data_IF_687228981971
#
_entry.id   IF_687228981971
#
_cell.length_a   1.000
_cell.length_b   1.000
_cell.length_c   1.000
_cell.angle_alpha   90.00
_cell.angle_beta   90.00
_cell.angle_gamma   90.00
#
_symmetry.space_group_name_H-M   'P 1'
#
loop_
_entity.id
_entity.type
_entity.pdbx_description
1 polymer ?
#
# COMPACT_ATOMS: atom_id res chain seq x y z
N UNK A 1 20.92 3.99 9.28
CA UNK A 1 19.50 3.74 9.21
C UNK A 1 18.50 2.76 8.48
N UNK A 2 17.81 1.73 9.30
CA UNK A 2 17.40 0.81 8.50
C UNK A 2 16.34 1.58 7.68
N UNK A 3 15.94 1.04 5.83
CA UNK A 3 15.61 1.63 5.48
C UNK A 3 14.16 0.94 5.42
N UNK A 4 13.25 1.50 4.90
CA UNK A 4 11.67 0.75 4.65
C UNK A 4 11.70 0.84 3.21
N UNK A 5 11.17 -0.43 3.45
CA UNK A 5 10.37 -0.99 2.18
C UNK A 5 8.66 -0.83 2.01
N UNK A 6 8.13 -0.08 1.32
CA UNK A 6 6.33 -0.04 1.65
C UNK A 6 5.88 -0.54 0.57
N UNK A 7 4.47 -1.33 0.91
CA UNK A 7 3.49 -2.32 0.60
C UNK A 7 2.42 -1.58 0.65
N UNK A 8 1.63 -1.32 -0.36
CA UNK A 8 0.40 -0.74 -0.30
C UNK A 8 -1.23 -1.48 -0.97
N UNK A 9 -1.64 -2.01 -0.68
CA UNK A 9 -2.78 -2.86 -1.30
C UNK A 9 -3.84 -1.95 -1.05
N UNK A 10 -3.88 -1.44 -2.18
CA UNK A 10 -4.79 0.07 -2.17
C UNK A 10 -6.04 0.03 -2.38
N UNK A 11 -6.61 -0.67 -2.97
CA UNK A 11 -8.15 -1.34 -2.77
C UNK A 11 -8.64 -1.95 -1.56
N UNK A 12 -8.22 -2.67 -0.62
CA UNK A 12 -8.34 -3.07 0.57
C UNK A 12 -8.56 -1.90 1.53
N UNK A 13 -7.34 -1.05 1.29
CA UNK A 13 -7.74 0.31 2.38
C UNK A 13 -8.59 0.83 1.65
N UNK A 14 -8.67 1.30 0.44
CA UNK A 14 -9.70 2.42 0.42
C UNK A 14 -11.57 1.89 0.20
N UNK A 15 -11.64 0.43 0.38
CA UNK A 15 -12.74 -0.68 0.55
C UNK A 15 -13.05 -0.17 2.14
N UNK A 16 -12.31 -0.61 2.95
CA UNK A 16 -12.30 -0.33 4.92
C UNK A 16 -12.22 0.86 5.44
N UNK A 17 -11.10 2.27 4.39
CA UNK A 17 -11.58 3.01 4.94
C UNK A 17 -12.76 3.72 4.31
N UNK A 18 -13.83 3.63 3.29
CA UNK A 18 -15.36 3.77 3.11
C UNK A 18 -16.08 3.04 4.56
N UNK A 19 -16.39 2.05 4.87
CA UNK A 19 -16.88 1.15 5.30
C UNK A 19 -16.52 2.26 6.80
N UNK A 20 -15.64 2.81 7.72
CA UNK A 20 -15.11 2.99 8.51
C UNK A 20 -15.39 4.82 8.32
N UNK A 21 -15.32 5.51 7.71
CA UNK A 21 -16.21 6.14 7.25
C UNK A 21 -17.13 6.63 7.82
N UNK A 22 -17.90 5.88 6.82
CA UNK A 22 -19.50 5.71 7.26
C UNK A 22 -20.20 5.29 8.42
N UNK A 23 -19.26 4.13 9.28
CA UNK A 23 -19.93 4.07 10.25
C UNK A 23 -19.14 5.66 11.63
N UNK A 24 -18.32 6.18 11.10
CA UNK A 24 -18.13 7.11 12.24
C UNK A 24 -18.60 8.24 11.85
N UNK A 25 -19.16 8.53 10.68
CA UNK A 25 -19.65 10.02 10.02
C UNK A 25 -20.96 9.89 9.91
N UNK A 26 -21.55 8.14 10.57
CA UNK A 26 -22.69 8.38 9.66
C UNK A 26 -23.34 8.49 8.50
N UNK A 27 -22.48 8.13 7.58
CA UNK A 27 -23.34 8.61 6.27
C UNK A 27 -24.60 7.16 5.52
N UNK A 28 -25.60 8.00 5.31
CA UNK A 28 -26.71 7.52 4.84
C UNK A 28 -26.50 6.33 3.39
N UNK A 29 -24.99 7.14 3.09
CA UNK A 29 -24.71 6.66 1.95
C UNK A 29 -24.27 5.43 1.70
N UNK A 30 -24.02 3.53 1.39
CA UNK A 30 -23.78 2.58 1.78
C UNK A 30 -22.47 2.85 1.41
N UNK A 31 -21.76 3.49 -0.01
CA UNK A 31 -20.58 3.67 -0.12
C UNK A 31 -19.56 4.46 -0.12
N UNK A 32 -20.33 5.84 1.08
CA UNK A 32 -19.46 6.50 1.34
C UNK A 32 -18.66 7.52 -0.14
N UNK A 33 -19.45 7.68 -1.04
CA UNK A 33 -18.69 8.23 -2.57
C UNK A 33 -18.03 9.16 -2.54
N UNK A 34 -17.67 10.37 -1.41
CA UNK A 34 -16.81 10.88 -1.13
C UNK A 34 -15.60 10.78 -0.86
N UNK A 35 -15.56 9.71 -0.13
CA UNK A 35 -14.24 8.94 0.87
C UNK A 35 -12.98 9.68 -0.21
N UNK A 36 -11.95 9.70 0.53
CA UNK A 36 -11.08 10.41 0.13
C UNK A 36 -9.77 9.75 0.82
N UNK A 37 -8.36 9.39 0.50
CA UNK A 37 -7.62 9.05 1.25
C UNK A 37 -6.31 9.92 0.84
N UNK A 38 -5.76 10.36 2.15
CA UNK A 38 -4.60 11.37 1.65
C UNK A 38 -3.41 10.72 1.92
N UNK A 39 -2.68 9.74 0.74
CA UNK A 39 -1.61 9.21 0.51
C UNK A 39 -0.27 9.71 0.50
N UNK A 40 -0.15 10.88 0.07
CA UNK A 40 0.60 11.50 0.68
C UNK A 40 1.21 11.82 2.22
N UNK A 41 0.05 12.28 2.38
CA UNK A 41 -0.02 12.09 4.51
C UNK A 41 -0.18 10.29 5.17
N UNK A 42 -0.41 9.43 4.53
CA UNK A 42 -0.34 7.74 4.76
C UNK A 42 1.16 7.46 4.55
N UNK A 43 1.61 8.16 3.30
CA UNK A 43 2.93 7.82 3.15
C UNK A 43 3.82 8.24 4.36
N UNK A 44 3.57 9.48 5.28
CA UNK A 44 4.50 9.81 6.24
C UNK A 44 4.08 9.11 7.36
N UNK A 45 3.09 9.10 8.03
CA UNK A 45 2.45 8.30 8.86
C UNK A 45 3.12 6.77 8.70
N UNK A 46 3.31 6.01 7.98
CA UNK A 46 3.80 4.96 7.90
C UNK A 46 5.01 5.48 8.07
N UNK A 47 5.95 6.25 7.01
CA UNK A 47 7.07 6.67 6.74
C UNK A 47 8.15 6.76 8.38
N UNK A 48 7.07 7.60 9.03
CA UNK A 48 7.64 8.25 10.30
C UNK A 48 9.42 8.72 10.37
N UNK A 49 9.49 9.65 8.97
CA UNK A 49 11.16 9.71 9.33
C UNK A 49 11.68 8.95 8.71
N UNK A 50 11.65 7.59 8.09
CA UNK A 50 12.68 6.67 7.75
C UNK A 50 13.09 6.65 6.47
N UNK A 51 13.94 6.38 5.81
CA UNK A 51 14.28 6.32 4.47
C UNK A 51 13.73 5.28 3.85
N UNK A 52 12.71 5.56 2.53
CA UNK A 52 12.03 5.59 1.76
C UNK A 52 13.01 4.93 1.06
N UNK A 53 12.97 3.51 1.00
CA UNK A 53 13.76 2.85 -0.27
C UNK A 53 13.39 2.33 -1.81
N UNK A 54 11.90 1.68 -1.11
CA UNK A 54 10.86 1.24 -2.24
C UNK A 54 9.59 1.87 -2.12
N UNK A 55 8.74 2.03 -2.60
CA UNK A 55 7.75 1.88 -2.94
C UNK A 55 6.35 0.81 -3.77
N UNK A 56 5.71 -0.24 -3.55
CA UNK A 56 5.04 -0.96 -4.51
C UNK A 56 3.60 -0.40 -3.96
N UNK A 57 2.83 -0.38 -5.18
CA UNK A 57 1.04 0.29 -4.89
C UNK A 57 0.82 -0.98 -5.76
N UNK A 58 -0.56 -1.61 -5.16
CA UNK A 58 -0.88 -2.72 -5.67
C UNK A 58 -2.74 -2.44 -5.77
N UNK A 59 -3.23 -2.32 -6.96
CA UNK A 59 -4.95 -2.20 -7.10
C UNK A 59 -4.68 -0.90 -7.68
N UNK A 60 -5.85 -0.35 -7.98
CA UNK A 60 -6.58 0.93 -8.41
C UNK A 60 -4.89 2.38 -8.29
N UNK A 61 -4.63 2.96 -8.82
CA UNK A 61 -4.07 3.94 -8.50
C UNK A 61 -4.55 5.09 -7.85
N UNK A 62 -3.54 5.59 -6.73
CA UNK A 62 -4.52 7.17 -5.95
C UNK A 62 -4.54 7.74 -7.18
N UNK A 63 -5.48 8.99 -6.95
CA UNK A 63 -5.30 10.47 -7.99
C UNK A 63 -4.23 11.01 -8.27
N UNK A 64 -4.10 11.55 -9.45
CA UNK A 64 -2.77 11.67 -10.24
C UNK A 64 -2.29 13.35 -9.25
N UNK A 65 -3.35 13.56 -8.50
CA UNK A 65 -3.39 14.72 -8.03
C UNK A 65 -2.86 14.69 -6.93
N UNK A 66 -2.82 13.55 -6.20
CA UNK A 66 -2.31 13.39 -4.81
C UNK A 66 -0.90 13.30 -4.50
N UNK A 67 -0.66 14.00 -3.29
CA UNK A 67 0.89 14.39 -2.76
C UNK A 67 1.44 13.63 -2.53
N UNK A 68 1.44 11.90 -2.50
CA UNK A 68 1.71 11.22 -2.43
C UNK A 68 3.11 11.62 -3.84
N UNK A 69 2.76 11.34 -5.14
CA UNK A 69 3.69 11.96 -6.18
C UNK A 69 4.59 12.55 -5.96
N UNK A 70 4.24 13.72 -5.21
CA UNK A 70 5.19 14.79 -5.69
C UNK A 70 6.41 14.64 -4.44
N UNK A 71 5.84 13.87 -3.30
CA UNK A 71 6.50 12.68 -2.32
C UNK A 71 7.51 12.23 -2.75
N UNK A 72 7.34 11.24 -3.20
CA UNK A 72 7.85 10.06 -4.09
C UNK A 72 9.13 10.85 -5.41
N UNK A 73 8.52 11.21 -6.08
CA UNK A 73 9.45 12.12 -7.00
C UNK A 73 10.93 12.83 -5.91
N UNK A 74 10.28 13.71 -4.84
CA UNK A 74 11.61 14.68 -4.09
C UNK A 74 12.06 13.76 -3.26
N UNK A 75 11.45 12.06 -2.79
CA UNK A 75 12.30 11.36 -2.04
C UNK A 75 13.41 10.64 -3.34
N UNK A 76 13.04 10.68 -5.15
CA UNK A 76 14.00 9.63 -5.60
C UNK A 76 13.28 8.48 -6.13
N UNK A 77 12.03 8.05 -5.01
CA UNK A 77 11.58 7.59 -5.17
C UNK A 77 10.26 7.38 -6.74
N UNK A 78 10.85 5.66 -7.59
CA UNK A 78 9.76 5.71 -8.30
C UNK A 78 8.28 4.18 -7.78
N UNK A 79 7.40 4.75 -7.93
CA UNK A 79 6.88 3.40 -7.73
C UNK A 79 6.59 2.55 -8.17
N UNK A 80 6.16 1.70 -7.90
CA UNK A 80 5.91 0.14 -8.90
C UNK A 80 4.29 -0.01 -8.69
N UNK A 81 3.96 -0.21 -9.69
CA UNK A 81 2.09 -0.06 -9.77
C UNK A 81 2.01 -1.32 -10.45
N UNK A 82 0.95 -1.42 -9.72
CA UNK A 82 -0.06 -3.26 -10.19
C UNK A 82 -1.50 -2.86 -10.39
N UNK A 83 -1.91 -2.15 -11.20
CA UNK A 83 -2.96 -2.05 -11.61
C UNK A 83 -3.93 -3.30 -11.90
N UNK A 84 -5.30 -3.28 -11.10
CA UNK A 84 -6.50 -4.35 -11.27
C UNK A 84 -7.13 -3.72 -12.70
N UNK A 85 -7.37 -5.45 -13.56
CA UNK A 85 -7.72 -5.28 -14.80
C UNK A 85 -9.09 -5.37 -14.17
N UNK A 86 -10.28 -4.83 -14.84
CA UNK A 86 -11.93 -5.33 -14.48
C UNK A 86 -12.23 -7.15 -15.28
N UNK A 87 -11.75 -7.50 -15.62
CA UNK A 87 -11.67 -9.18 -16.07
C UNK A 87 -12.10 -10.48 -15.05
N UNK A 88 -12.68 -10.88 -14.57
CA UNK A 88 -13.20 -11.91 -14.16
C UNK A 88 -12.14 -12.41 -13.71
N UNK A 89 -11.29 -12.66 -12.53
CA UNK A 89 -10.12 -13.66 -12.25
C UNK A 89 -9.02 -13.07 -12.07
N UNK A 90 -8.78 -12.06 -11.85
CA UNK A 90 -7.25 -11.30 -11.64
C UNK A 90 -7.14 -10.39 -10.86
N UNK A 91 -8.18 -10.52 -9.50
CA UNK A 91 -8.22 -10.04 -8.11
C UNK A 91 -6.93 -10.67 -7.62
N UNK A 92 -6.89 -12.22 -7.81
CA UNK A 92 -6.07 -13.10 -7.00
C UNK A 92 -4.74 -12.56 -7.69
N UNK A 93 -4.45 -12.13 -8.62
CA UNK A 93 -2.63 -12.08 -9.47
C UNK A 93 -2.30 -10.87 -8.55
N UNK A 94 -3.58 -9.92 -8.37
CA UNK A 94 -2.66 -8.89 -7.73
C UNK A 94 -2.06 -8.79 -6.11
N UNK A 95 -3.21 -9.65 -5.40
CA UNK A 95 -2.28 -10.25 -3.91
C UNK A 95 -1.27 -10.87 -3.99
N UNK A 96 -0.87 -11.51 -5.39
CA UNK A 96 0.22 -12.29 -5.67
C UNK A 96 1.37 -11.51 -5.92
N UNK A 97 0.66 -10.64 -6.44
CA UNK A 97 2.46 -9.90 -7.03
C UNK A 97 2.53 -8.82 -5.90
N UNK A 98 1.71 -8.19 -4.97
CA UNK A 98 2.20 -8.08 -3.58
C UNK A 98 3.18 -8.94 -2.59
N UNK A 99 2.55 -10.13 -2.76
CA UNK A 99 3.44 -10.86 -2.20
C UNK A 99 5.15 -11.34 -2.68
N UNK A 100 4.63 -11.55 -3.48
CA UNK A 100 5.92 -11.70 -4.63
C UNK A 100 7.07 -10.53 -4.58
N UNK A 101 6.65 -9.41 -4.32
CA UNK A 101 7.32 -7.64 -3.76
C UNK A 101 7.58 -7.80 -2.70
N UNK A 102 7.06 -8.23 -1.96
CA UNK A 102 7.49 -8.03 -0.43
C UNK A 102 8.63 -9.05 -0.02
N UNK A 103 8.22 -10.44 -1.10
CA UNK A 103 9.43 -11.33 -0.53
C UNK A 103 10.87 -11.05 -1.43
N UNK A 104 10.24 -10.48 -2.79
CA UNK A 104 11.58 -9.71 -3.59
C UNK A 104 12.57 -8.69 -2.37
N UNK A 105 11.75 -8.08 -1.90
CA UNK A 105 12.44 -6.93 -1.29
C UNK A 105 13.30 -7.86 0.14
N UNK A 106 12.54 -8.52 0.43
CA UNK A 106 13.42 -9.11 1.54
C UNK A 106 14.63 -9.78 0.92
N UNK A 107 14.47 -10.62 -0.17
CA UNK A 107 15.74 -11.48 -0.84
C UNK A 107 16.96 -10.32 -1.41
N UNK A 108 16.39 -9.40 -1.84
CA UNK A 108 17.83 -8.61 -2.23
C UNK A 108 18.52 -7.53 -1.88
N UNK A 109 17.31 -7.36 -0.40
CA UNK A 109 18.11 -6.52 1.05
C UNK A 109 18.46 -7.21 1.89
N UNK A 110 19.94 -7.25 1.78
CA UNK A 110 20.69 -8.05 2.84
C UNK A 110 20.90 -7.81 4.09
N UNK A 111 20.67 -6.19 4.29
CA UNK A 111 20.95 -5.44 5.25
C UNK A 111 19.67 -5.36 6.23
N UNK A 112 19.33 -4.88 7.42
CA UNK A 112 18.31 -5.13 8.08
C UNK A 112 17.58 -3.90 8.01
N UNK A 113 16.08 -4.31 7.43
CA UNK A 113 15.03 -3.13 7.19
C UNK A 113 14.36 -3.08 7.91
N UNK A 114 12.67 -2.37 7.18
CA UNK A 114 11.63 -2.55 7.86
C UNK A 114 10.58 -2.67 6.23
N UNK A 115 10.38 -4.19 6.33
CA UNK A 115 8.46 -4.05 5.59
C UNK A 115 7.47 -3.48 6.31
N UNK A 116 6.73 -2.14 5.31
CA UNK A 116 5.64 -2.08 5.77
C UNK A 116 4.34 -2.42 4.80
N UNK A 117 3.35 -2.90 5.41
CA UNK A 117 2.58 -3.33 4.63
C UNK A 117 0.77 -2.94 4.87
N UNK A 118 0.33 -2.28 4.27
CA UNK A 118 -0.67 -1.51 4.67
C UNK A 118 -1.94 -1.94 3.88
N UNK A 119 -2.58 -2.92 4.23
CA UNK A 119 -3.56 -4.24 3.97
C UNK A 119 -4.34 -4.24 4.63
N UNK A 120 -5.95 -4.61 4.64
CA UNK A 120 -6.88 -5.78 5.36
C UNK A 120 -6.94 -7.01 5.60
N UNK A 121 -6.10 -7.76 4.03
CA UNK A 121 -6.16 -9.09 4.35
C UNK A 121 -5.37 -9.84 5.04
N UNK A 122 -5.74 -10.84 5.66
CA UNK A 122 -4.92 -11.60 6.31
C UNK A 122 -3.74 -12.78 5.39
N UNK A 123 -3.87 -12.79 4.57
CA UNK A 123 -3.66 -13.88 3.71
C UNK A 123 -1.97 -13.10 3.31
N UNK A 124 -1.56 -12.40 3.56
CA UNK A 124 -0.17 -11.40 3.18
C UNK A 124 0.67 -12.10 4.74
N UNK A 125 -0.02 -12.38 6.10
CA UNK A 125 0.63 -12.80 7.07
C UNK A 125 1.98 -13.55 6.65
N UNK A 126 1.54 -15.05 6.35
CA UNK A 126 2.91 -15.75 5.97
C UNK A 126 4.12 -15.17 5.57
N UNK A 127 4.11 -14.12 4.31
CA UNK A 127 4.92 -13.35 3.78
C UNK A 127 5.69 -12.94 4.50
N UNK A 128 4.93 -11.81 5.38
CA UNK A 128 5.74 -11.05 6.31
C UNK A 128 6.60 -11.85 7.70
N UNK A 129 6.06 -13.20 7.88
CA UNK A 129 6.46 -13.96 9.17
C UNK A 129 8.05 -14.47 8.14
N UNK A 130 8.03 -14.74 6.96
CA UNK A 130 9.15 -15.52 6.18
C UNK A 130 9.80 -14.23 6.19
N UNK A 131 9.77 -12.63 5.97
CA UNK A 131 10.82 -11.92 6.26
C UNK A 131 11.47 -11.51 7.22
N UNK A 132 10.90 -11.70 8.87
CA UNK A 132 10.88 -11.65 9.75
C UNK A 132 12.32 -12.45 10.36
N UNK A 133 12.80 -13.25 9.63
CA UNK A 133 13.86 -14.10 10.42
C UNK A 133 15.33 -13.66 10.37
#
# INVERSE_FOLDING_TARGET
>A
MNGLHLFIDNPDVFIEGQRVARETFRYDDPLALRFRINYGGLLEFVRKGRELKETVLVGSRPPSNDALWNRLRKLGIEPRIFDRSFCIGKEKRVDAELTNAIRDASEDNREPGTIALVAGDADYIPALERCAK
#
